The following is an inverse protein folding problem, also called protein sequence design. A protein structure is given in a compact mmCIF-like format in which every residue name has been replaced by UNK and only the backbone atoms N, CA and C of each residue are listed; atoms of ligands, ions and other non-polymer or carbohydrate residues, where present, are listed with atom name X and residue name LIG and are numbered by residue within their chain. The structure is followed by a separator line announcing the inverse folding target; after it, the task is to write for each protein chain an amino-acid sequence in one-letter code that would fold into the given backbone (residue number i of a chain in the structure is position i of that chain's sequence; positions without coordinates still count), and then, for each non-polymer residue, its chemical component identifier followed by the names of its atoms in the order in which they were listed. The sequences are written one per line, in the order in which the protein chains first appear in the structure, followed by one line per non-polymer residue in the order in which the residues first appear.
data_IF_858966586869
#
_entry.id   IF_858966586869
#
_cell.length_a   1.000
_cell.length_b   1.000
_cell.length_c   1.000
_cell.angle_alpha   90.00
_cell.angle_beta   90.00
_cell.angle_gamma   90.00
#
_symmetry.space_group_name_H-M   'P 1'
#
loop_
_entity.id
_entity.type
_entity.pdbx_description
1 polymer ?
#
# COMPACT_ATOMS: atom_id res chain seq x y z
N UNK A 1 -18.22 -9.24 -8.44
CA UNK A 1 -17.73 -7.91 -8.06
C UNK A 1 -18.91 -7.02 -7.48
N UNK A 2 -19.03 -6.49 -6.54
CA UNK A 2 -20.41 -5.90 -5.90
C UNK A 2 -20.14 -4.09 -6.63
N UNK A 3 -21.70 -3.82 -7.20
CA UNK A 3 -21.50 -2.52 -7.63
C UNK A 3 -22.34 -1.54 -6.38
N UNK A 4 -21.73 -0.21 -6.63
CA UNK A 4 -22.67 0.68 -5.39
C UNK A 4 -22.56 1.75 -6.08
N UNK A 5 -23.36 2.69 -5.84
CA UNK A 5 -23.61 4.54 -6.49
C UNK A 5 -23.06 5.04 -5.17
N UNK A 6 -22.27 6.05 -4.82
CA UNK A 6 -21.82 6.47 -4.01
C UNK A 6 -21.67 8.26 -4.53
N UNK A 7 -22.53 9.08 -3.70
CA UNK A 7 -22.29 10.49 -4.13
C UNK A 7 -21.24 10.91 -2.74
N UNK A 8 -20.25 11.80 -3.28
CA UNK A 8 -19.15 12.05 -2.29
C UNK A 8 -19.59 13.71 -2.34
N UNK A 9 -19.34 13.97 -1.03
CA UNK A 9 -19.61 15.15 -1.08
C UNK A 9 -18.35 16.18 -1.34
N UNK A 10 -18.59 17.81 -1.99
CA UNK A 10 -18.05 18.88 -2.58
C UNK A 10 -16.46 18.85 -2.41
N UNK A 11 -16.08 18.80 -0.99
CA UNK A 11 -15.17 18.86 -0.56
C UNK A 11 -13.34 17.65 -0.53
N UNK A 12 -14.38 16.26 -0.68
CA UNK A 12 -13.84 15.08 -1.05
C UNK A 12 -14.12 14.61 -2.30
N UNK A 13 -14.93 15.42 -3.74
CA UNK A 13 -14.61 15.81 -4.58
C UNK A 13 -13.46 16.59 -5.60
N UNK A 14 -13.49 18.14 -4.75
CA UNK A 14 -12.53 18.83 -4.84
C UNK A 14 -11.08 18.21 -4.69
N UNK A 15 -10.92 17.81 -3.54
CA UNK A 15 -9.55 16.95 -3.07
C UNK A 15 -8.94 15.82 -4.32
N UNK A 16 -10.25 15.25 -4.36
CA UNK A 16 -9.81 14.07 -5.24
C UNK A 16 -9.41 14.37 -6.67
N UNK A 17 -10.53 15.35 -7.41
CA UNK A 17 -9.62 15.72 -8.50
C UNK A 17 -8.56 16.66 -8.58
N UNK A 18 -8.03 17.09 -7.55
CA UNK A 18 -6.73 18.16 -7.19
C UNK A 18 -5.53 17.12 -7.14
N UNK A 19 -5.72 15.89 -6.38
CA UNK A 19 -4.69 14.74 -6.31
C UNK A 19 -4.97 14.08 -7.59
N UNK A 20 -5.82 14.17 -8.18
CA UNK A 20 -5.87 13.47 -9.87
C UNK A 20 -5.31 13.93 -10.99
N UNK A 21 -5.28 15.43 -10.70
CA UNK A 21 -4.75 15.95 -11.73
C UNK A 21 -2.87 16.50 -11.61
N UNK A 22 -2.71 16.16 -10.16
CA UNK A 22 -1.32 16.33 -10.14
C UNK A 22 -0.70 15.28 -10.29
N UNK A 23 -1.14 13.95 -10.76
CA UNK A 23 -0.36 12.70 -10.37
C UNK A 23 0.22 13.05 -12.15
N UNK A 24 1.85 12.73 -12.09
CA UNK A 24 2.78 12.52 -13.88
C UNK A 24 2.05 11.38 -14.16
N UNK A 25 1.25 10.49 -13.81
CA UNK A 25 0.43 9.45 -14.80
C UNK A 25 -0.95 9.59 -14.48
N UNK A 26 -1.79 9.68 -15.28
CA UNK A 26 -3.16 9.69 -14.98
C UNK A 26 -3.74 8.59 -14.54
N UNK A 27 -4.14 8.60 -13.23
CA UNK A 27 -4.67 7.61 -12.26
C UNK A 27 -6.11 7.73 -12.36
N UNK A 28 -6.80 6.54 -12.80
CA UNK A 28 -8.33 5.91 -12.49
C UNK A 28 -9.24 6.69 -11.21
N UNK A 29 -10.41 7.34 -11.43
CA UNK A 29 -11.28 7.55 -9.99
C UNK A 29 -11.53 5.69 -9.41
N UNK A 30 -11.67 5.21 -9.91
CA UNK A 30 -11.61 3.85 -9.62
C UNK A 30 -10.86 2.72 -8.53
N UNK A 31 -9.38 3.60 -9.13
CA UNK A 31 -8.01 3.29 -8.63
C UNK A 31 -7.63 3.64 -7.63
N UNK A 32 -8.13 4.62 -7.27
CA UNK A 32 -8.22 5.61 -6.01
C UNK A 32 -9.12 5.20 -5.19
N UNK A 33 -10.33 4.78 -5.24
CA UNK A 33 -11.53 4.74 -4.46
C UNK A 33 -10.78 3.18 -4.19
N UNK A 34 -10.48 2.27 -5.12
CA UNK A 34 -10.36 0.91 -4.58
C UNK A 34 -8.87 1.11 -3.61
N UNK A 35 -8.30 1.31 -3.85
CA UNK A 35 -7.07 1.94 -2.83
C UNK A 35 -7.52 2.17 -0.91
N UNK A 36 -8.46 3.08 -1.34
CA UNK A 36 -8.78 3.97 0.03
C UNK A 36 -9.84 3.24 0.70
N UNK A 37 -10.61 2.22 -0.35
CA UNK A 37 -11.47 1.47 0.70
C UNK A 37 -10.59 0.00 1.08
N UNK A 38 -9.69 -0.16 0.20
CA UNK A 38 -8.29 -1.28 0.72
C UNK A 38 -7.39 -0.80 2.29
N UNK A 39 -7.50 0.45 1.85
CA UNK A 39 -6.94 0.87 3.55
C UNK A 39 -7.47 1.19 4.62
N UNK A 40 -8.79 1.52 4.48
CA UNK A 40 -9.93 1.84 5.26
C UNK A 40 -10.47 0.30 6.04
N UNK A 41 -10.36 -0.60 5.43
CA UNK A 41 -10.07 -1.88 5.82
C UNK A 41 -9.31 -2.31 6.50
N UNK A 42 -8.04 -2.22 6.00
CA UNK A 42 -6.96 -3.13 6.20
C UNK A 42 -6.87 -2.13 7.91
N UNK A 43 -6.70 -1.29 8.29
CA UNK A 43 -6.38 -0.45 9.30
C UNK A 43 -7.62 -1.12 10.81
N UNK A 44 -9.31 -1.60 9.83
CA UNK A 44 -9.37 -2.55 11.20
C UNK A 44 -9.29 -3.93 10.93
N UNK A 45 -8.34 -4.15 10.09
CA UNK A 45 -8.37 -5.71 10.61
C UNK A 45 -9.07 -6.13 9.50
N UNK A 46 -10.07 -5.97 8.86
CA UNK A 46 -11.17 -6.74 8.17
C UNK A 46 -10.85 -7.17 6.82
N UNK A 47 -9.48 -6.51 6.55
CA UNK A 47 -8.68 -7.28 5.47
C UNK A 47 -7.40 -8.15 6.15
N UNK A 48 -7.11 -9.76 5.08
CA UNK A 48 -6.24 -9.97 6.05
C UNK A 48 -4.54 -9.37 5.16
N UNK A 49 -3.94 -9.36 6.09
CA UNK A 49 -2.50 -8.16 5.60
C UNK A 49 -1.98 -9.09 4.46
N UNK A 50 -1.15 -8.16 3.26
CA UNK A 50 -1.18 -8.61 2.26
C UNK A 50 0.18 -8.88 3.01
N UNK A 51 0.48 -10.30 2.38
CA UNK A 51 1.68 -11.55 2.99
C UNK A 51 2.96 -10.60 3.27
N UNK A 52 3.18 -10.31 4.15
CA UNK A 52 5.05 -9.69 3.87
C UNK A 52 5.73 -10.51 3.00
N UNK A 53 6.78 -9.43 2.13
CA UNK A 53 7.31 -10.34 1.27
C UNK A 53 8.36 -11.38 1.96
N UNK A 54 7.88 -12.23 1.88
CA UNK A 54 8.79 -13.27 2.34
C UNK A 54 10.40 -13.61 1.47
N UNK A 55 10.64 -12.68 1.61
CA UNK A 55 12.44 -13.02 0.43
C UNK A 55 13.20 -14.29 0.85
N UNK A 56 13.21 -15.18 0.64
CA UNK A 56 13.82 -16.52 0.89
C UNK A 56 15.19 -16.02 0.71
N UNK A 57 16.73 -16.27 1.77
CA UNK A 57 17.72 -15.93 1.54
C UNK A 57 18.37 -16.74 0.59
N UNK A 58 19.01 -16.76 -0.57
CA UNK A 58 19.73 -17.71 -0.96
C UNK A 58 20.92 -18.50 -0.04
N UNK A 59 21.01 -19.58 -0.18
CA UNK A 59 21.65 -20.56 0.35
C UNK A 59 23.38 -20.47 0.09
N UNK A 60 23.49 -19.91 -0.61
CA UNK A 60 25.16 -19.24 -0.91
C UNK A 60 25.11 -17.77 -0.77
N UNK A 61 25.88 -17.20 0.07
CA UNK A 61 26.09 -15.69 0.28
C UNK A 61 26.67 -15.52 1.96
N UNK A 62 26.16 -14.18 2.64
CA UNK A 62 26.30 -14.08 3.68
C UNK A 62 26.21 -14.69 4.52
N UNK A 63 25.50 -15.63 4.93
CA UNK A 63 24.88 -16.77 5.95
C UNK A 63 24.02 -16.09 6.34
N UNK A 64 23.27 -14.88 6.59
CA UNK A 64 22.49 -14.27 7.26
C UNK A 64 21.26 -14.59 6.61
N UNK A 65 19.98 -15.08 7.22
CA UNK A 65 19.03 -15.20 6.95
C UNK A 65 17.53 -14.20 7.23
N UNK A 66 17.63 -13.19 7.93
CA UNK A 66 17.00 -12.08 8.20
C UNK A 66 17.24 -10.66 7.97
N UNK A 67 18.36 -10.22 7.39
CA UNK A 67 18.62 -9.20 6.80
C UNK A 67 17.70 -8.41 6.29
N UNK A 68 17.37 -9.44 5.20
CA UNK A 68 16.20 -8.44 4.71
C UNK A 68 14.87 -8.22 5.65
N UNK A 69 14.61 -8.74 6.97
CA UNK A 69 13.69 -8.64 7.84
C UNK A 69 14.30 -7.39 8.57
N UNK A 70 15.75 -7.46 9.51
CA UNK A 70 15.88 -6.57 10.26
C UNK A 70 17.06 -5.98 10.18
N UNK A 71 17.14 -5.21 8.98
CA UNK A 71 18.02 -4.19 8.02
C UNK A 71 18.49 -3.52 8.66
N UNK A 72 17.29 -2.30 9.36
CA UNK A 72 18.18 -1.55 10.35
C UNK A 72 19.09 -2.02 11.46
N UNK A 73 19.00 -2.84 11.85
CA UNK A 73 19.18 -3.46 12.98
C UNK A 73 21.36 -3.37 12.76
N UNK A 74 21.32 -4.11 11.19
CA UNK A 74 22.30 -4.60 10.85
C UNK A 74 22.95 -3.29 10.28
N UNK A 75 22.54 -2.36 9.82
CA UNK A 75 22.95 -0.87 9.60
C UNK A 75 23.41 0.20 10.36
N UNK A 76 22.33 -0.57 11.67
CA UNK A 76 23.03 0.79 13.09
C UNK A 76 24.34 0.47 13.89
N UNK A 77 24.79 -0.45 13.38
CA UNK A 77 25.70 -1.72 14.42
C UNK A 77 27.20 -0.97 13.60
N UNK A 78 27.44 0.44 13.05
CA UNK A 78 28.35 0.91 12.43
C UNK A 78 29.53 2.07 13.35
#
# INVERSE_FOLDING_TARGET
MKRATITLPDDLEQALEQFMAEQAVPVQLTAVVQSAVREYLGERDDLPSPAVLRIRPAPRGSGQNDVSVSHDQYLSST
#
